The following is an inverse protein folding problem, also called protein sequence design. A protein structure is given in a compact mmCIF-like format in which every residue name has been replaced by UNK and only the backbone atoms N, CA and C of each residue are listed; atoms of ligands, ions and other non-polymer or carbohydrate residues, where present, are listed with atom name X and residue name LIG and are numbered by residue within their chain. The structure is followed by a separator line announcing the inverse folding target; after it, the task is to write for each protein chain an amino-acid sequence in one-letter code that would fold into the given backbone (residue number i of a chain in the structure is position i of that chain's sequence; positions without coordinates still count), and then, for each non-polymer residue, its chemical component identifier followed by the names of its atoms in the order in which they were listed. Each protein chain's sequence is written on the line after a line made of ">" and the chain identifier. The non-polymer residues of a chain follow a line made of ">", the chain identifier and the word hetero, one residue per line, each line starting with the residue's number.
data_IF_675009155278
#
_entry.id   IF_675009155278
#
_cell.length_a   1.000
_cell.length_b   1.000
_cell.length_c   1.000
_cell.angle_alpha   90.00
_cell.angle_beta   90.00
_cell.angle_gamma   90.00
#
_symmetry.space_group_name_H-M   'P 1'
#
loop_
_entity.id
_entity.type
_entity.pdbx_description
1 polymer ?
#
# COMPACT_ATOMS: atom_id res chain seq x y z
N UNK A 1 10.58 -12.49 -2.89
CA UNK A 1 10.52 -11.11 -2.22
C UNK A 1 12.13 -11.18 -1.18
N UNK A 2 12.47 -9.57 -1.96
CA UNK A 2 13.93 -9.24 -1.91
C UNK A 2 13.60 -8.29 -0.40
N UNK A 3 13.55 -8.83 1.03
CA UNK A 3 13.25 -7.59 2.07
C UNK A 3 14.46 -7.21 2.42
N UNK A 4 14.52 -6.19 3.23
CA UNK A 4 15.40 -5.34 3.42
C UNK A 4 15.38 -4.95 5.21
N UNK A 5 16.37 -5.10 5.76
CA UNK A 5 16.17 -4.59 7.12
C UNK A 5 17.46 -2.81 7.14
N UNK A 6 16.59 -2.43 8.15
CA UNK A 6 17.34 -0.81 8.28
C UNK A 6 17.48 -1.35 9.39
N UNK A 7 18.66 -0.91 10.13
CA UNK A 7 19.20 -0.62 11.51
C UNK A 7 19.56 0.78 11.05
N UNK A 8 19.38 1.89 11.81
CA UNK A 8 19.87 3.68 11.85
C UNK A 8 20.37 3.76 10.50
N UNK A 9 19.51 3.46 9.77
CA UNK A 9 19.98 3.84 8.33
C UNK A 9 21.04 3.06 7.58
N UNK A 10 21.24 1.92 8.51
CA UNK A 10 22.10 1.19 7.46
C UNK A 10 20.73 -0.23 6.90
N UNK A 11 20.73 -0.15 5.30
CA UNK A 11 20.25 -1.05 4.81
C UNK A 11 21.14 -2.55 4.70
N UNK A 12 20.48 -3.14 5.54
CA UNK A 12 21.14 -4.47 4.84
C UNK A 12 19.92 -5.76 3.97
N UNK A 13 20.94 -6.52 3.31
CA UNK A 13 20.09 -7.61 2.46
C UNK A 13 19.60 -8.67 3.61
N UNK A 14 18.24 -8.89 3.71
CA UNK A 14 17.54 -9.85 3.74
C UNK A 14 17.73 -11.33 3.59
N UNK A 15 18.31 -12.27 4.15
CA UNK A 15 18.89 -13.64 3.34
C UNK A 15 17.87 -14.54 3.88
N UNK A 16 17.43 -14.51 5.26
CA UNK A 16 16.14 -15.17 5.65
C UNK A 16 15.34 -14.64 6.84
N UNK A 17 13.81 -15.70 6.86
CA UNK A 17 13.14 -15.00 7.65
C UNK A 17 12.69 -15.94 8.48
N UNK A 18 12.38 -15.70 10.29
CA UNK A 18 12.23 -16.99 10.67
C UNK A 18 11.20 -16.33 11.71
N UNK A 19 9.28 -17.34 11.20
CA UNK A 19 8.28 -16.80 11.46
C UNK A 19 7.69 -18.06 12.46
N UNK A 20 6.90 -17.47 13.48
CA UNK A 20 6.44 -18.37 14.39
C UNK A 20 4.95 -17.82 14.65
N UNK A 21 3.59 -18.48 14.46
CA UNK A 21 2.34 -18.07 14.69
C UNK A 21 1.94 -16.94 13.71
N UNK A 22 2.59 -16.70 12.95
CA UNK A 22 2.56 -15.65 11.42
C UNK A 22 3.18 -14.55 12.00
N UNK A 23 4.16 -14.46 12.80
CA UNK A 23 5.24 -13.45 13.71
C UNK A 23 6.46 -13.70 13.50
N UNK A 24 7.11 -12.60 12.61
CA UNK A 24 8.58 -12.50 12.99
C UNK A 24 9.15 -12.75 13.62
N UNK A 25 10.71 -13.66 14.12
CA UNK A 25 10.81 -14.01 15.78
C UNK A 25 12.51 -13.29 15.05
N UNK A 26 12.90 -13.64 14.24
CA UNK A 26 14.14 -13.41 13.95
C UNK A 26 14.01 -13.00 12.44
N UNK A 27 15.27 -12.08 11.84
CA UNK A 27 15.58 -12.16 10.81
C UNK A 27 17.37 -12.49 10.29
N UNK A 28 17.70 -12.90 9.05
CA UNK A 28 19.00 -13.36 8.96
C UNK A 28 19.30 -12.22 7.78
N UNK A 29 20.73 -11.50 8.14
CA UNK A 29 21.23 -10.39 6.68
C UNK A 29 22.30 -10.73 6.57
N UNK A 30 23.04 -10.59 5.57
CA UNK A 30 24.42 -10.87 5.12
C UNK A 30 24.63 -9.42 5.53
N UNK A 31 26.14 -8.88 5.83
CA UNK A 31 26.43 -7.56 6.56
C UNK A 31 27.62 -7.75 5.27
N UNK A 32 28.40 -6.37 5.50
CA UNK A 32 29.26 -6.12 4.80
C UNK A 32 30.16 -7.12 4.23
N UNK A 33 30.75 -7.21 5.48
CA UNK A 33 31.98 -9.05 5.30
C UNK A 33 31.65 -10.28 4.79
N UNK A 34 29.89 -9.95 4.62
CA UNK A 34 29.78 -11.37 3.94
C UNK A 34 29.08 -12.30 4.57
N UNK A 35 29.11 -12.15 6.15
CA UNK A 35 29.00 -12.79 7.01
C UNK A 35 27.23 -12.52 7.38
N UNK A 36 26.48 -13.88 7.78
CA UNK A 36 25.50 -14.04 8.20
C UNK A 36 25.50 -13.14 9.48
N UNK A 37 24.45 -12.57 9.66
CA UNK A 37 24.30 -12.13 10.83
C UNK A 37 22.54 -11.96 11.83
N UNK A 38 22.44 -12.50 12.49
CA UNK A 38 21.24 -12.87 12.87
C UNK A 38 20.53 -11.71 13.80
N UNK A 39 19.38 -11.04 13.81
CA UNK A 39 18.65 -9.85 14.78
C UNK A 39 17.11 -10.83 14.96
N UNK A 40 16.90 -10.36 16.53
CA UNK A 40 15.81 -11.05 16.87
C UNK A 40 14.56 -10.06 17.17
N UNK A 41 13.34 -10.48 17.17
CA UNK A 41 12.16 -9.32 17.55
C UNK A 41 12.87 -8.93 19.04
N UNK A 42 12.34 -7.35 19.36
CA UNK A 42 12.39 -7.30 20.82
C UNK A 42 11.10 -7.40 21.51
N UNK A 43 10.02 -7.90 20.80
CA UNK A 43 8.85 -9.03 21.53
C UNK A 43 9.47 -10.44 21.75
N UNK A 44 10.58 -10.84 21.43
CA UNK A 44 11.20 -12.39 21.68
C UNK A 44 12.40 -12.03 22.74
N UNK A 45 12.55 -11.04 22.91
CA UNK A 45 13.98 -10.64 23.65
C UNK A 45 13.99 -10.95 25.42
N UNK A 46 12.90 -11.63 25.61
CA UNK A 46 13.33 -12.32 26.90
C UNK A 46 13.85 -13.79 26.83
N UNK A 47 13.65 -14.09 25.42
CA UNK A 47 14.58 -15.56 25.33
C UNK A 47 15.61 -15.88 24.37
N UNK A 48 16.13 -14.92 23.83
CA UNK A 48 17.25 -15.04 23.21
C UNK A 48 18.53 -15.12 23.80
N UNK A 49 19.46 -15.37 23.00
CA UNK A 49 21.02 -15.58 23.70
C UNK A 49 21.12 -14.06 24.70
N UNK A 50 21.99 -13.95 25.78
CA UNK A 50 22.78 -13.04 25.89
C UNK A 50 23.23 -12.57 25.24
N UNK A 51 24.07 -11.00 25.06
CA UNK A 51 24.66 -10.95 23.59
C UNK A 51 24.11 -10.67 22.41
N UNK A 52 22.78 -11.31 22.29
CA UNK A 52 22.28 -11.44 20.61
C UNK A 52 21.66 -10.14 20.02
N UNK A 53 21.59 -9.51 19.33
CA UNK A 53 21.28 -8.47 18.36
C UNK A 53 19.52 -8.42 18.09
N UNK A 54 18.76 -7.59 19.46
CA UNK A 54 17.44 -7.47 19.64
C UNK A 54 16.73 -5.83 18.91
N UNK A 55 16.04 -6.00 18.17
CA UNK A 55 15.51 -4.56 17.20
C UNK A 55 13.96 -4.75 16.95
N UNK A 56 13.39 -3.96 17.08
CA UNK A 56 12.23 -4.08 16.55
C UNK A 56 12.03 -4.50 15.31
N UNK A 57 11.57 -5.91 14.96
CA UNK A 57 12.05 -6.03 13.60
C UNK A 57 10.37 -5.67 12.50
N UNK A 58 9.25 -5.12 13.31
CA UNK A 58 7.72 -4.59 12.48
C UNK A 58 8.48 -3.52 12.02
N UNK A 59 9.68 -2.55 12.61
CA UNK A 59 10.10 -1.19 12.15
C UNK A 59 11.23 -0.75 11.39
N UNK A 60 11.79 -2.04 11.73
CA UNK A 60 13.32 -2.39 11.14
C UNK A 60 12.85 -3.14 9.53
N UNK A 61 12.15 -4.02 9.43
CA UNK A 61 11.92 -4.59 8.03
C UNK A 61 10.85 -3.83 6.72
N UNK A 62 11.49 -3.84 5.72
CA UNK A 62 11.19 -3.10 4.83
C UNK A 62 11.30 -4.13 3.58
N UNK A 63 9.64 -3.71 3.10
CA UNK A 63 9.27 -5.10 1.70
C UNK A 63 9.23 -4.29 0.43
N UNK A 64 10.50 -3.71 -0.17
CA UNK A 64 10.48 -2.92 -1.20
C UNK A 64 9.34 -3.26 -2.57
N UNK A 65 9.96 -4.51 -2.50
CA UNK A 65 9.28 -5.53 -3.88
C UNK A 65 7.61 -5.61 -3.74
N UNK A 66 7.23 -5.96 -2.54
CA UNK A 66 5.44 -5.62 -2.13
C UNK A 66 5.03 -4.22 -1.83
N UNK A 67 5.95 -3.46 -1.92
CA UNK A 67 5.33 -1.48 -1.65
C UNK A 67 5.35 -1.71 -3.01
N UNK A 68 6.02 -1.77 -3.87
CA UNK A 68 6.42 -1.31 -5.42
C UNK A 68 5.00 -1.99 -6.23
N UNK A 69 5.20 -3.39 -5.79
CA UNK A 69 3.86 -3.97 -6.46
C UNK A 69 2.30 -2.94 -6.16
N UNK A 70 2.67 -3.14 -4.64
CA UNK A 70 1.18 -2.52 -4.02
C UNK A 70 0.98 -0.85 -4.96
N UNK A 71 1.75 0.05 -5.03
CA UNK A 71 2.10 1.52 -5.79
C UNK A 71 1.91 1.31 -7.32
N UNK A 72 1.97 0.31 -7.53
CA UNK A 72 1.65 -0.12 -9.22
C UNK A 72 -0.12 -0.41 -9.80
N UNK A 73 -0.55 -1.73 -8.85
CA UNK A 73 -1.87 -1.70 -8.28
C UNK A 73 -2.81 -0.46 -8.32
N UNK A 74 -2.00 -0.17 -7.19
CA UNK A 74 -3.18 1.13 -6.91
C UNK A 74 -2.95 2.67 -8.05
N UNK A 75 -1.53 2.58 -9.01
CA UNK A 75 -2.09 3.77 -9.62
C UNK A 75 -2.91 2.75 -10.89
N UNK A 76 -2.85 1.88 -11.20
CA UNK A 76 -3.53 1.20 -11.98
C UNK A 76 -5.11 1.27 -11.56
N UNK A 77 -5.70 1.02 -10.60
CA UNK A 77 -6.86 1.59 -9.91
C UNK A 77 -7.44 2.77 -10.41
N UNK A 78 -6.12 3.36 -9.88
CA UNK A 78 -6.84 4.99 -10.60
C UNK A 78 -7.01 5.21 -11.78
N UNK A 79 -5.97 5.17 -12.56
CA UNK A 79 -6.28 4.92 -14.13
C UNK A 79 -8.15 4.58 -14.17
N UNK A 80 -7.80 3.30 -14.27
CA UNK A 80 -9.41 2.40 -14.61
C UNK A 80 -10.38 3.26 -13.74
N UNK A 81 -10.37 3.59 -12.54
CA UNK A 81 -11.53 4.87 -12.21
C UNK A 81 -11.35 5.82 -12.63
N UNK A 82 -10.40 6.58 -13.03
CA UNK A 82 -11.06 8.08 -13.76
C UNK A 82 -11.37 8.03 -15.13
N UNK A 83 -10.92 6.67 -15.77
CA UNK A 83 -11.68 6.52 -17.25
C UNK A 83 -13.43 6.21 -17.09
N UNK A 84 -13.38 5.32 -15.56
CA UNK A 84 -15.08 5.13 -15.66
C UNK A 84 -15.54 6.15 -14.92
N UNK A 85 -15.26 7.33 -14.13
CA UNK A 85 -15.71 8.85 -13.86
C UNK A 85 -15.98 9.21 -14.97
N UNK A 86 -15.33 9.43 -16.22
CA UNK A 86 -15.20 10.11 -17.46
C UNK A 86 -16.50 9.62 -18.13
N UNK A 87 -16.53 8.43 -18.30
CA UNK A 87 -18.25 7.69 -18.66
C UNK A 87 -19.15 7.80 -18.18
N UNK A 88 -19.11 7.74 -16.91
CA UNK A 88 -20.16 8.16 -15.93
C UNK A 88 -20.68 9.91 -16.27
N UNK A 89 -19.48 11.12 -16.26
CA UNK A 89 -20.02 12.15 -16.56
C UNK A 89 -20.00 12.63 -18.41
N UNK A 90 -20.10 11.41 -19.13
CA UNK A 90 -20.58 11.65 -20.61
C UNK A 90 -22.22 10.79 -20.34
N UNK A 91 -22.54 9.77 -19.83
CA UNK A 91 -23.82 9.46 -19.10
C UNK A 91 -24.66 10.50 -18.86
N UNK A 92 -23.99 11.19 -17.72
CA UNK A 92 -24.78 12.22 -17.27
C UNK A 92 -24.98 13.21 -18.46
N UNK A 93 -24.31 13.72 -19.26
CA UNK A 93 -24.35 14.67 -20.48
C UNK A 93 -25.36 14.43 -21.23
N UNK A 94 -25.51 13.10 -21.43
CA UNK A 94 -26.26 12.04 -22.68
C UNK A 94 -27.71 12.52 -21.69
N UNK A 95 -28.01 12.04 -20.64
CA UNK A 95 -29.02 11.98 -20.13
C UNK A 95 -29.86 13.37 -19.82
N UNK A 96 -29.16 14.41 -19.31
CA UNK A 96 -29.07 15.77 -19.44
C UNK A 96 -29.67 16.35 -21.15
N UNK A 97 -28.87 16.12 -22.17
CA UNK A 97 -29.13 16.50 -23.23
C UNK A 97 -31.01 15.84 -24.07
N UNK A 98 -30.71 14.66 -23.36
CA UNK A 98 -31.88 14.07 -24.15
C UNK A 98 -33.54 14.46 -22.98
N UNK A 99 -32.96 14.43 -21.87
CA UNK A 99 -34.27 14.87 -21.55
C UNK A 99 -34.19 16.64 -21.34
N UNK A 100 -33.94 17.38 -22.41
CA UNK A 100 -34.28 19.04 -22.81
C UNK A 100 -35.64 19.55 -22.28
N UNK A 101 -35.35 20.09 -20.70
CA UNK A 101 -36.38 20.77 -20.67
C UNK A 101 -37.89 19.63 -20.27
N UNK A 102 -37.52 18.88 -20.17
CA UNK A 102 -38.62 17.87 -19.58
C UNK A 102 -38.37 17.78 -17.60
N UNK A 103 -39.73 17.25 -16.92
CA UNK A 103 -38.98 16.94 -15.53
C UNK A 103 -38.72 15.79 -15.48
N UNK A 104 -37.54 15.62 -15.13
CA UNK A 104 -36.70 14.22 -14.63
C UNK A 104 -37.32 13.26 -13.88
N UNK A 105 -38.60 13.11 -13.82
CA UNK A 105 -39.23 12.10 -13.08
C UNK A 105 -38.97 10.50 -13.21
N UNK A 106 -38.82 9.63 -14.03
CA UNK A 106 -37.80 8.52 -14.35
C UNK A 106 -36.47 8.72 -14.63
N UNK A 107 -36.02 9.59 -14.46
CA UNK A 107 -34.35 9.65 -15.11
C UNK A 107 -34.00 9.29 -14.04
N UNK A 108 -32.54 8.46 -14.78
CA UNK A 108 -31.45 7.60 -14.37
C UNK A 108 -30.29 8.63 -13.65
N UNK A 109 -30.55 10.21 -13.92
CA UNK A 109 -29.49 11.24 -14.24
C UNK A 109 -28.92 11.46 -11.93
N UNK A 110 -30.33 10.90 -11.14
CA UNK A 110 -30.09 11.44 -9.59
C UNK A 110 -29.38 9.81 -8.50
N UNK A 111 -29.28 8.80 -9.79
CA UNK A 111 -28.23 8.10 -9.57
C UNK A 111 -26.91 7.99 -10.22
N UNK A 112 -27.00 8.32 -11.21
CA UNK A 112 -25.64 8.33 -12.23
C UNK A 112 -24.74 10.04 -11.27
N UNK A 113 -25.70 10.60 -10.78
CA UNK A 113 -24.77 11.90 -10.14
C UNK A 113 -24.34 11.25 -8.75
N UNK A 114 -25.18 10.32 -8.36
CA UNK A 114 -24.71 9.81 -6.73
C UNK A 114 -23.10 9.40 -7.37
N UNK A 115 -23.87 7.90 -8.03
CA UNK A 115 -22.35 7.44 -8.39
C UNK A 115 -21.32 8.07 -8.56
N UNK A 116 -21.36 9.09 -9.61
CA UNK A 116 -20.35 9.67 -9.65
C UNK A 116 -19.66 10.56 -8.49
N UNK A 117 -20.42 10.91 -7.50
CA UNK A 117 -19.88 11.29 -6.22
C UNK A 117 -19.03 10.76 -5.48
N UNK A 118 -19.46 9.25 -5.27
CA UNK A 118 -18.77 8.61 -4.48
C UNK A 118 -18.00 7.71 -5.15
N UNK A 119 -17.68 7.86 -6.48
CA UNK A 119 -16.69 6.95 -7.40
C UNK A 119 -15.41 8.10 -7.31
N UNK A 120 -15.95 9.10 -7.36
CA UNK A 120 -14.85 10.87 -7.27
C UNK A 120 -13.98 10.33 -5.19
N UNK A 121 -15.00 10.10 -4.41
CA UNK A 121 -14.51 10.29 -3.38
C UNK A 121 -13.69 8.55 -2.69
N UNK A 122 -13.96 7.45 -3.47
CA UNK A 122 -13.23 6.85 -3.84
C UNK A 122 -11.55 6.92 -4.55
N UNK A 123 -11.56 7.44 -5.39
CA UNK A 123 -10.25 8.07 -6.02
C UNK A 123 -9.40 8.43 -5.24
N UNK A 124 -10.19 9.69 -4.16
CA UNK A 124 -9.35 10.52 -3.08
C UNK A 124 -8.70 9.96 -2.25
N UNK A 125 -9.21 8.91 -1.76
CA UNK A 125 -9.13 7.85 -0.65
C UNK A 125 -8.25 6.84 -1.34
N UNK A 126 -7.79 6.39 -2.43
CA UNK A 126 -6.64 5.49 -3.30
C UNK A 126 -5.40 6.26 -3.17
N UNK A 127 -5.73 7.88 -3.94
CA UNK A 127 -4.42 8.70 -3.56
C UNK A 127 -4.19 8.94 -2.41
N UNK A 128 -4.60 9.15 -1.15
CA UNK A 128 -4.26 9.31 0.25
C UNK A 128 -3.58 7.70 0.68
N UNK A 129 -3.85 6.45 0.29
CA UNK A 129 -3.12 5.81 0.48
C UNK A 129 -1.72 5.79 -0.50
N UNK A 130 -1.92 5.68 -1.92
CA UNK A 130 -0.63 5.94 -2.14
C UNK A 130 0.67 6.88 -1.69
N UNK A 131 -0.25 7.69 -1.06
CA UNK A 131 0.95 8.91 -0.49
C UNK A 131 1.31 8.33 0.99
N UNK A 132 0.41 7.52 1.32
CA UNK A 132 0.94 6.80 2.73
C UNK A 132 2.11 6.07 2.25
N UNK A 133 1.96 4.98 1.02
CA UNK A 133 2.70 3.76 0.89
C UNK A 133 4.17 4.84 0.29
N UNK A 134 4.16 5.69 -0.54
CA UNK A 134 4.88 6.03 -1.04
C UNK A 134 5.86 7.10 0.14
N UNK A 135 5.21 7.79 1.13
CA UNK A 135 5.78 8.42 2.33
C UNK A 135 6.81 7.88 3.11
N UNK A 136 6.36 5.97 2.94
CA UNK A 136 7.06 5.10 3.83
C UNK A 136 8.22 4.76 3.63
N UNK A 137 8.06 4.62 2.20
CA UNK A 137 9.27 4.00 1.09
C UNK A 137 10.40 5.30 0.97
N UNK A 138 10.10 6.20 0.99
CA UNK A 138 10.83 7.33 0.28
C UNK A 138 11.15 8.36 0.99
N UNK A 139 11.05 8.05 2.35
CA UNK A 139 11.26 8.97 3.14
C UNK A 139 12.81 9.24 3.84
#
# INVERSE_FOLDING_TARGET
>A
MKAVLNVKGTKLSVVGLNIHEDKFTSVQVLDAAGKVTTHYDSKHAPYVPEGASVINLKEALEFPDANKEIVEELNQLLVDSRDHLKDLGEQIIQEVLVHDGLPFGDSALPNLVKEYKEHRDYIDGVESALEVVKRDNYA
#
